data_IF_876451209683
#
_entry.id   IF_876451209683
#
_cell.length_a   1.000
_cell.length_b   1.000
_cell.length_c   1.000
_cell.angle_alpha   90.00
_cell.angle_beta   90.00
_cell.angle_gamma   90.00
#
_symmetry.space_group_name_H-M   'P 1'
#
loop_
_entity.id
_entity.type
_entity.pdbx_description
1 polymer ?
#
# COMPACT_ATOMS: atom_id res chain seq x y z
N UNK A 1 10.47 0.41 -9.43
CA UNK A 1 10.89 1.65 -9.27
C UNK A 1 11.85 1.76 -10.08
N UNK A 2 12.38 1.08 -10.75
CA UNK A 2 13.20 0.92 -12.26
C UNK A 2 12.56 1.23 -13.77
N UNK A 3 11.90 0.91 -13.83
CA UNK A 3 10.99 0.82 -15.29
C UNK A 3 9.98 1.81 -15.37
N UNK A 4 10.23 2.54 -16.88
CA UNK A 4 8.92 3.45 -17.28
C UNK A 4 7.71 2.66 -17.32
N UNK A 5 7.59 1.94 -17.54
CA UNK A 5 6.16 0.91 -17.47
C UNK A 5 6.21 -0.16 -16.31
N UNK A 6 5.83 -0.57 -15.35
CA UNK A 6 5.74 -2.24 -14.55
C UNK A 6 4.33 -2.14 -14.02
N UNK A 7 4.07 -3.81 -14.47
CA UNK A 7 3.12 -4.84 -13.94
C UNK A 7 3.45 -5.06 -12.88
N UNK A 8 3.10 -5.18 -11.50
CA UNK A 8 3.07 -6.40 -10.66
C UNK A 8 2.06 -6.77 -10.43
N UNK A 9 1.59 -8.21 -10.08
CA UNK A 9 0.09 -9.09 -10.07
C UNK A 9 0.58 -10.02 -9.06
N UNK A 10 -0.28 -9.94 -8.37
CA UNK A 10 -0.23 -11.07 -7.01
C UNK A 10 -1.33 -11.93 -6.71
N UNK A 11 -1.90 -13.12 -6.49
CA UNK A 11 -2.21 -13.87 -6.95
C UNK A 11 -2.20 -14.50 -5.57
N UNK A 12 -3.00 -14.63 -4.77
CA UNK A 12 -3.07 -15.71 -3.24
C UNK A 12 -4.22 -16.03 -3.08
N UNK A 13 -4.64 -17.22 -2.76
CA UNK A 13 -5.54 -18.34 -2.54
C UNK A 13 -5.08 -18.96 -0.99
N UNK A 14 -6.38 -19.11 -0.55
CA UNK A 14 -6.27 -19.62 1.11
C UNK A 14 -7.01 -20.98 0.73
N UNK A 15 -6.13 -22.18 0.77
CA UNK A 15 -6.72 -23.63 0.80
C UNK A 15 -6.67 -24.19 1.69
N UNK A 16 -6.49 -24.13 2.53
CA UNK A 16 -6.74 -24.18 4.87
C UNK A 16 -7.43 -23.97 5.11
N UNK A 17 -7.99 -23.99 6.09
CA UNK A 17 -8.49 -23.45 7.36
C UNK A 17 -7.84 -22.98 8.24
N UNK A 18 -7.92 -21.55 8.61
CA UNK A 18 -7.25 -20.92 9.55
C UNK A 18 -6.09 -20.26 8.76
N UNK A 19 -5.97 -21.17 7.33
CA UNK A 19 -4.64 -19.84 6.83
C UNK A 19 -4.78 -18.44 6.78
N UNK A 20 -3.33 -17.60 7.42
CA UNK A 20 -3.19 -16.11 7.48
C UNK A 20 -2.45 -15.81 6.56
N UNK A 21 -2.83 -14.55 6.00
CA UNK A 21 -1.65 -13.79 4.95
C UNK A 21 -1.82 -12.28 5.35
N UNK A 22 -0.49 -11.92 5.49
CA UNK A 22 0.04 -10.49 5.56
C UNK A 22 0.28 -10.36 3.78
N UNK A 23 -0.07 -9.22 3.31
CA UNK A 23 0.82 -9.03 1.56
C UNK A 23 0.70 -7.64 1.64
N UNK A 24 1.93 -6.94 2.37
CA UNK A 24 2.10 -5.21 2.24
C UNK A 24 2.87 -4.80 1.13
N UNK A 25 3.15 -4.10 0.62
CA UNK A 25 3.63 -3.43 -0.63
C UNK A 25 3.53 -1.69 -0.67
N UNK A 26 4.49 -0.85 -0.81
CA UNK A 26 4.81 0.23 -1.58
C UNK A 26 5.67 0.42 -2.64
N UNK A 27 5.32 1.85 -3.25
CA UNK A 27 5.64 2.08 -4.43
C UNK A 27 6.43 3.44 -4.43
N UNK A 28 7.09 4.13 -4.69
CA UNK A 28 7.77 5.18 -4.62
C UNK A 28 8.07 5.86 -6.40
N UNK A 29 7.22 6.52 -6.79
CA UNK A 29 7.49 6.69 -8.26
C UNK A 29 7.33 8.15 -8.85
N UNK A 30 8.58 8.07 -9.21
CA UNK A 30 8.87 10.02 -9.70
C UNK A 30 9.27 10.34 -11.29
N UNK A 31 9.42 10.99 -12.00
CA UNK A 31 9.56 11.20 -13.34
C UNK A 31 7.95 10.91 -14.09
N UNK A 32 8.04 10.33 -15.33
CA UNK A 32 6.79 9.77 -16.12
C UNK A 32 6.72 8.17 -15.81
N UNK A 33 6.86 7.41 -14.55
CA UNK A 33 6.92 6.19 -14.70
C UNK A 33 5.25 5.99 -14.27
N UNK A 34 4.96 4.93 -14.97
CA UNK A 34 3.66 4.20 -14.72
C UNK A 34 3.80 2.80 -13.77
N UNK A 35 3.16 2.57 -13.11
CA UNK A 35 3.22 1.39 -12.01
C UNK A 35 1.87 1.02 -11.74
N UNK A 36 1.14 -0.54 -11.94
CA UNK A 36 0.28 -0.88 -11.99
C UNK A 36 0.30 -2.39 -10.96
N UNK A 37 -0.39 -2.33 -9.73
CA UNK A 37 0.05 -3.02 -8.58
C UNK A 37 -1.42 -3.70 -8.68
N UNK A 38 -1.53 -5.04 -9.08
CA UNK A 38 -2.77 -6.17 -8.61
C UNK A 38 -2.59 -6.87 -7.92
N UNK A 39 -3.50 -7.02 -6.84
CA UNK A 39 -3.76 -7.74 -5.66
C UNK A 39 -4.95 -8.46 -5.90
N UNK A 40 -4.93 -9.80 -6.23
CA UNK A 40 -6.37 -10.97 -5.58
C UNK A 40 -5.93 -11.83 -4.55
N UNK A 41 -6.73 -11.43 -3.53
CA UNK A 41 -6.94 -12.59 -2.68
C UNK A 41 -8.13 -13.30 -2.26
N UNK A 42 -8.09 -14.84 -2.28
CA UNK A 42 -8.95 -15.72 -2.54
C UNK A 42 -9.40 -16.66 -1.06
N UNK A 43 -10.07 -16.20 -0.15
CA UNK A 43 -10.60 -17.40 0.65
C UNK A 43 -11.31 -18.50 0.38
N UNK A 44 -10.78 -19.53 0.05
CA UNK A 44 -12.14 -20.91 -0.38
C UNK A 44 -12.69 -21.51 0.97
N UNK A 45 -11.53 -21.87 1.84
CA UNK A 45 -11.78 -22.48 3.12
C UNK A 45 -11.68 -21.21 4.74
N UNK A 46 -12.51 -21.95 5.13
CA UNK A 46 -13.02 -20.83 6.73
C UNK A 46 -12.20 -20.29 7.56
N UNK A 47 -12.09 -19.40 8.20
CA UNK A 47 -11.02 -19.12 9.10
C UNK A 47 -10.59 -18.47 8.57
N UNK A 48 -10.09 -18.31 7.52
CA UNK A 48 -9.13 -17.44 6.68
C UNK A 48 -8.64 -16.25 7.02
N UNK A 49 -7.78 -15.56 7.47
CA UNK A 49 -7.27 -13.84 7.45
C UNK A 49 -6.61 -13.62 6.64
N UNK A 50 -6.80 -12.13 6.22
CA UNK A 50 -6.19 -11.39 5.59
C UNK A 50 -5.78 -9.92 6.05
N UNK A 51 -4.55 -9.53 5.85
CA UNK A 51 -3.71 -8.36 6.05
C UNK A 51 -2.96 -7.89 5.18
N UNK A 52 -3.71 -6.42 4.55
CA UNK A 52 -2.79 -6.36 3.43
C UNK A 52 -2.70 -4.71 3.96
N UNK A 53 -1.88 -4.08 3.44
CA UNK A 53 -1.53 -2.58 3.35
C UNK A 53 -0.33 -2.14 2.59
N UNK A 54 -0.89 -0.97 1.38
CA UNK A 54 -0.13 -0.77 0.31
C UNK A 54 -0.19 0.37 0.16
N UNK A 55 0.98 1.36 0.50
CA UNK A 55 1.55 2.49 0.28
C UNK A 55 2.16 3.10 -0.84
N UNK A 56 1.90 4.50 -1.53
CA UNK A 56 2.30 4.67 -2.45
C UNK A 56 2.77 6.31 -2.47
N UNK A 57 3.76 7.03 -2.81
CA UNK A 57 3.84 7.92 -3.48
C UNK A 57 4.37 8.64 -5.01
N UNK A 58 3.39 9.44 -6.00
CA UNK A 58 3.69 9.44 -7.06
C UNK A 58 4.58 11.19 -7.01
N UNK A 59 5.59 11.48 -7.83
CA UNK A 59 5.83 13.20 -7.99
C UNK A 59 6.08 12.98 -9.39
N UNK A 60 6.12 14.34 -9.84
CA UNK A 60 6.25 15.16 -11.15
C UNK A 60 5.42 14.66 -12.27
N UNK A 61 4.84 13.64 -13.00
CA UNK A 61 4.06 12.82 -13.75
C UNK A 61 3.91 11.74 -13.72
N UNK A 62 4.24 11.05 -12.97
CA UNK A 62 4.09 9.48 -12.60
C UNK A 62 2.82 9.64 -12.15
N UNK A 63 2.68 8.31 -12.73
CA UNK A 63 1.19 7.41 -12.07
C UNK A 63 1.28 6.22 -11.27
N UNK A 64 0.75 6.11 -10.45
CA UNK A 64 0.10 5.01 -9.53
C UNK A 64 -1.35 4.14 -9.96
N UNK A 65 -0.71 3.16 -9.97
CA UNK A 65 -2.22 2.35 -9.89
C UNK A 65 -2.48 0.82 -9.17
N UNK A 66 -3.52 1.30 -8.22
CA UNK A 66 -3.93 -0.05 -7.52
C UNK A 66 -4.95 -1.01 -7.75
N UNK A 67 -5.06 -2.13 -8.01
CA UNK A 67 -6.30 -2.39 -8.04
C UNK A 67 -6.42 -4.03 -6.76
N UNK A 68 -7.01 -3.78 -6.17
CA UNK A 68 -7.14 -4.68 -5.07
C UNK A 68 -8.38 -5.50 -4.96
N UNK A 69 -8.52 -6.65 -4.84
CA UNK A 69 -9.70 -7.66 -4.64
C UNK A 69 -9.46 -8.88 -3.64
N UNK A 70 -10.49 -8.73 -2.94
CA UNK A 70 -10.70 -9.70 -1.76
C UNK A 70 -11.67 -10.81 -2.28
N UNK A 71 -11.65 -12.04 -2.51
CA UNK A 71 -12.96 -12.74 -2.89
C UNK A 71 -13.22 -14.03 -1.50
N UNK A 72 -14.47 -14.24 -1.60
CA UNK A 72 -14.80 -15.25 -0.01
C UNK A 72 -15.57 -16.15 -0.71
N UNK A 73 -15.33 -16.98 -0.79
CA UNK A 73 -15.84 -18.21 -1.54
C UNK A 73 -17.04 -18.62 -0.68
N UNK A 74 -18.33 -19.41 -1.15
CA UNK A 74 -19.46 -20.07 -0.42
C UNK A 74 -18.57 -20.84 0.59
N UNK A 75 -18.95 -21.17 1.89
CA UNK A 75 -18.25 -21.93 3.00
C UNK A 75 -17.19 -21.39 3.54
N UNK A 76 -16.27 -20.10 3.37
CA UNK A 76 -15.25 -19.44 4.02
C UNK A 76 -15.82 -18.65 5.44
N UNK A 77 -16.56 -19.44 5.46
CA UNK A 77 -17.05 -18.37 6.82
C UNK A 77 -15.72 -17.92 7.94
N UNK A 78 -16.26 -17.05 8.84
CA UNK A 78 -15.35 -16.70 9.66
C UNK A 78 -13.90 -16.30 9.28
N UNK A 79 -13.95 -15.80 7.88
CA UNK A 79 -13.23 -15.08 7.22
C UNK A 79 -12.94 -13.82 7.85
N UNK A 80 -11.49 -13.45 8.46
CA UNK A 80 -11.55 -11.87 8.63
C UNK A 80 -10.07 -11.17 7.32
N UNK A 81 -10.48 -10.47 6.75
CA UNK A 81 -9.92 -9.88 5.62
C UNK A 81 -9.85 -8.45 5.38
N UNK A 82 -8.69 -7.46 5.71
CA UNK A 82 -8.78 -6.01 5.28
C UNK A 82 -7.40 -5.88 4.45
N UNK A 83 -8.15 -4.26 3.67
CA UNK A 83 -7.32 -4.13 2.62
C UNK A 83 -6.95 -2.79 2.97
N UNK A 84 -6.21 -2.21 2.65
CA UNK A 84 -6.03 -0.68 3.23
C UNK A 84 -5.31 -0.33 1.76
N UNK A 85 -4.97 0.97 0.91
CA UNK A 85 -4.54 1.32 0.11
C UNK A 85 -4.41 2.76 0.33
N UNK A 86 -2.86 3.01 0.34
CA UNK A 86 -3.07 4.86 1.36
C UNK A 86 -1.85 5.21 0.22
N UNK A 87 -2.08 6.69 -0.34
CA UNK A 87 -1.31 6.97 -1.76
C UNK A 87 -1.02 8.54 -1.38
N UNK A 88 -0.30 9.21 -1.43
CA UNK A 88 0.14 10.80 -1.44
C UNK A 88 0.45 10.96 -3.05
N UNK A 89 -0.06 12.07 -3.41
CA UNK A 89 -0.18 12.69 -5.02
C UNK A 89 1.05 13.90 -4.27
N UNK A 90 2.09 13.87 -4.82
CA UNK A 90 3.51 14.51 -3.86
C UNK A 90 3.52 16.16 -5.51
N UNK A 91 2.66 15.90 -6.27
CA UNK A 91 3.21 16.88 -7.54
C UNK A 91 1.78 17.13 -8.49
N UNK A 92 1.53 17.95 -8.91
CA UNK A 92 0.39 18.58 -9.50
C UNK A 92 0.07 17.96 -10.52
N UNK A 93 1.30 17.16 -11.46
CA UNK A 93 0.66 16.33 -12.75
C UNK A 93 0.80 14.66 -12.11
N UNK A 94 0.92 14.49 -10.94
CA UNK A 94 0.74 13.27 -10.64
C UNK A 94 -0.52 12.36 -10.48
N UNK A 95 -0.72 11.23 -10.47
CA UNK A 95 -1.88 10.66 -10.91
C UNK A 95 -1.68 9.70 -9.93
N UNK A 96 -3.10 9.03 -9.27
CA UNK A 96 -3.08 7.68 -8.26
C UNK A 96 -4.68 7.23 -8.76
N UNK A 97 -4.51 6.22 -9.51
CA UNK A 97 -6.22 6.14 -9.37
C UNK A 97 -6.07 4.31 -9.01
N UNK A 98 -7.10 4.18 -7.80
CA UNK A 98 -7.37 3.23 -6.61
C UNK A 98 -8.57 2.27 -7.12
N UNK A 99 -9.08 1.02 -7.27
CA UNK A 99 -9.91 0.51 -7.28
C UNK A 99 -10.11 -0.81 -6.03
N UNK A 100 -9.71 -0.57 -5.01
CA UNK A 100 -10.51 -1.98 -4.35
C UNK A 100 -11.82 -2.38 -4.06
N UNK A 101 -11.77 -3.74 -4.18
CA UNK A 101 -13.00 -4.43 -4.42
C UNK A 101 -13.34 -5.73 -3.34
N UNK A 102 -14.74 -5.83 -2.91
CA UNK A 102 -14.58 -6.98 -2.09
C UNK A 102 -15.70 -7.64 -2.71
N UNK A 103 -15.84 -9.04 -3.18
CA UNK A 103 -16.38 -9.65 -3.83
C UNK A 103 -16.79 -11.15 -3.01
N UNK A 104 -17.79 -11.26 -2.22
CA UNK A 104 -18.62 -12.06 -0.63
C UNK A 104 -19.73 -12.84 -1.40
N UNK A 105 -19.56 -14.12 -0.86
CA UNK A 105 -20.45 -15.02 -1.29
C UNK A 105 -21.01 -16.41 0.26
N UNK A 106 -20.05 -15.32 1.75
CA UNK A 106 -20.43 -15.96 2.63
C UNK A 106 -21.34 -15.40 3.49
N UNK A 107 -21.76 -15.60 4.60
CA UNK A 107 -22.73 -15.08 5.46
C UNK A 107 -22.01 -14.19 6.65
N UNK A 108 -21.08 -15.19 7.45
CA UNK A 108 -20.44 -14.74 8.57
C UNK A 108 -18.97 -14.81 8.55
N UNK A 109 -18.72 -13.35 8.03
CA UNK A 109 -17.48 -12.30 7.61
C UNK A 109 -16.97 -11.12 8.33
N UNK A 110 -16.08 -10.94 8.72
CA UNK A 110 -15.58 -9.66 8.74
C UNK A 110 -14.63 -8.73 7.77
N UNK A 111 -15.16 -8.15 6.78
CA UNK A 111 -14.08 -7.69 5.12
C UNK A 111 -14.64 -6.43 5.52
N UNK A 112 -13.27 -6.12 5.22
CA UNK A 112 -13.23 -3.96 4.76
C UNK A 112 -12.07 -3.68 4.18
N UNK A 113 -12.26 -2.70 3.58
CA UNK A 113 -11.51 -2.15 2.74
C UNK A 113 -11.25 -0.27 2.67
N UNK A 114 -10.09 0.06 3.09
CA UNK A 114 -9.59 1.21 2.77
C UNK A 114 -9.33 2.12 1.53
N UNK A 115 -9.52 3.35 1.17
CA UNK A 115 -8.23 3.52 -0.08
C UNK A 115 -8.44 5.52 0.58
N UNK A 116 -7.55 6.04 0.43
CA UNK A 116 -6.78 7.27 0.79
C UNK A 116 -6.06 7.11 -0.44
N UNK A 117 -6.23 9.11 -0.85
CA UNK A 117 -5.60 9.24 -1.99
C UNK A 117 -5.38 11.08 -1.33
N UNK A 118 -4.35 11.17 -1.04
CA UNK A 118 -4.03 13.09 -0.29
C UNK A 118 -2.69 13.61 -0.85
N UNK A 119 -2.42 14.64 -0.27
CA UNK A 119 -1.26 15.34 -0.38
C UNK A 119 -0.58 15.14 1.20
N UNK A 120 0.76 15.67 0.43
CA UNK A 120 1.41 15.86 2.23
C UNK A 120 0.72 17.05 2.98
N UNK A 121 0.71 17.04 4.40
CA UNK A 121 0.04 18.11 5.49
C UNK A 121 0.42 19.41 5.54
N UNK A 122 0.45 20.20 4.98
CA UNK A 122 1.07 21.40 4.73
C UNK A 122 0.90 22.39 6.18
N UNK A 123 0.38 22.13 7.27
CA UNK A 123 0.80 22.45 8.18
C UNK A 123 1.54 21.42 9.14
N UNK A 124 1.88 20.53 9.16
CA UNK A 124 2.95 19.94 9.17
C UNK A 124 4.31 19.84 8.47
N UNK A 125 4.52 20.55 7.11
CA UNK A 125 5.42 21.25 6.62
C UNK A 125 5.79 22.36 7.23
N UNK A 126 4.89 23.21 7.29
CA UNK A 126 4.91 24.47 7.77
C UNK A 126 5.89 24.40 9.24
N UNK A 127 5.25 23.91 9.80
CA UNK A 127 5.78 23.55 11.49
C UNK A 127 7.20 22.98 11.55
N UNK A 128 7.91 22.18 10.11
CA UNK A 128 9.14 21.57 10.13
C UNK A 128 9.58 22.92 9.75
N UNK A 129 9.24 24.12 8.78
CA UNK A 129 10.32 24.40 8.32
C UNK A 129 10.40 26.42 9.12
N UNK A 130 9.21 26.48 10.43
CA UNK A 130 9.36 26.88 11.30
C UNK A 130 10.71 27.07 12.18
N UNK A 131 10.57 25.70 12.04
CA UNK A 131 11.94 25.62 13.15
C UNK A 131 13.34 25.04 12.46
N UNK A 132 13.44 25.56 11.00
CA UNK A 132 14.54 25.75 10.17
C UNK A 132 15.06 24.44 9.61
N UNK A 133 13.83 23.64 9.35
CA UNK A 133 14.20 22.42 8.33
C UNK A 133 13.79 23.17 6.86
N UNK A 134 14.88 22.80 6.30
CA UNK A 134 14.74 22.84 4.69
C UNK A 134 13.27 22.45 4.08
N UNK A 135 12.70 22.96 3.27
CA UNK A 135 11.22 22.69 2.64
C UNK A 135 11.66 21.26 1.95
N UNK A 136 12.58 20.92 1.29
CA UNK A 136 12.82 19.31 0.64
C UNK A 136 12.66 18.46 1.69
N UNK A 137 13.74 19.05 2.54
CA UNK A 137 14.27 17.50 3.70
C UNK A 137 12.93 17.56 4.51
N UNK A 138 11.95 18.44 4.78
CA UNK A 138 10.48 18.13 5.92
C UNK A 138 9.25 17.42 4.84
N UNK A 139 9.78 17.66 3.37
CA UNK A 139 9.10 16.71 2.35
C UNK A 139 9.58 15.64 2.43
N UNK A 140 10.61 14.95 2.32
CA UNK A 140 11.53 13.82 2.63
C UNK A 140 11.57 13.48 3.88
N UNK A 141 11.20 13.60 4.63
CA UNK A 141 10.68 13.10 6.08
C UNK A 141 9.37 12.86 6.62
N UNK A 142 8.46 13.72 6.05
CA UNK A 142 6.94 13.47 5.80
C UNK A 142 7.09 12.28 4.83
N UNK A 143 7.28 12.32 3.89
CA UNK A 143 7.53 11.32 3.01
C UNK A 143 7.92 9.93 3.36
N UNK A 144 8.71 9.68 4.27
CA UNK A 144 9.27 8.76 5.22
C UNK A 144 8.59 8.47 6.04
N UNK A 145 8.05 8.99 7.24
CA UNK A 145 7.44 8.92 8.19
C UNK A 145 5.96 8.44 7.34
N UNK A 146 4.98 8.72 6.41
CA UNK A 146 4.61 7.79 5.88
C UNK A 146 4.65 6.46 4.84
N UNK A 147 5.79 6.00 4.52
CA UNK A 147 5.78 5.09 3.84
C UNK A 147 6.47 3.69 4.55
N UNK A 148 7.33 4.39 6.06
CA UNK A 148 7.80 4.03 6.66
C UNK A 148 6.84 2.77 7.59
N UNK A 149 5.94 2.75 8.28
CA UNK A 149 4.47 1.93 8.50
C UNK A 149 4.69 0.56 7.52
N UNK A 150 4.60 0.72 6.26
CA UNK A 150 4.48 -0.62 5.82
C UNK A 150 5.81 -1.31 6.21
N UNK A 151 6.87 -0.95 5.93
CA UNK A 151 8.13 -1.29 6.54
C UNK A 151 8.14 -1.94 7.82
N UNK A 152 7.65 -0.99 8.96
CA UNK A 152 7.87 -1.51 10.11
C UNK A 152 6.42 -2.33 9.77
N UNK A 153 5.86 -3.38 9.26
CA UNK A 153 4.95 -4.19 9.36
C UNK A 153 5.99 -5.62 9.20
N UNK A 154 7.39 -5.90 8.64
CA UNK A 154 8.32 -6.70 8.46
C UNK A 154 8.66 -7.35 9.36
N UNK A 155 8.57 -8.52 9.86
CA UNK A 155 8.72 -9.28 11.14
C UNK A 155 10.44 -9.35 11.40
N UNK A 156 11.09 -9.65 9.98
CA UNK A 156 12.27 -10.05 10.13
C UNK A 156 13.16 -8.93 10.32
N UNK A 157 13.59 -8.53 11.12
CA UNK A 157 14.77 -7.53 11.55
C UNK A 157 15.71 -6.88 10.41
N UNK A 158 16.24 -7.90 9.79
CA UNK A 158 17.23 -8.27 8.49
C UNK A 158 16.53 -7.34 7.52
N UNK A 159 15.41 -7.69 6.91
CA UNK A 159 14.89 -7.50 5.81
C UNK A 159 14.02 -6.14 6.15
N UNK A 160 13.56 -5.85 7.28
CA UNK A 160 13.03 -4.83 7.21
C UNK A 160 14.10 -3.18 7.51
N UNK A 161 15.61 -3.69 7.60
CA UNK A 161 16.67 -2.59 7.63
C UNK A 161 16.90 -2.56 6.47
N UNK A 162 17.30 -3.73 5.44
CA UNK A 162 17.73 -3.45 4.01
C UNK A 162 16.30 -2.12 3.57
N UNK A 163 14.90 -2.95 3.74
CA UNK A 163 13.30 -1.99 3.13
C UNK A 163 13.71 -0.66 3.30
N UNK A 164 14.28 -0.58 4.93
CA UNK A 164 14.36 1.27 5.39
C UNK A 164 15.87 1.97 4.55
N UNK A 165 17.11 1.42 4.10
CA UNK A 165 17.82 1.54 3.84
C UNK A 165 17.67 1.83 2.19
N UNK A 166 17.08 1.13 1.57
CA UNK A 166 16.18 1.14 0.55
C UNK A 166 15.29 2.32 -0.18
N UNK A 167 14.10 2.81 1.19
CA UNK A 167 13.41 3.59 1.37
C UNK A 167 14.46 5.13 1.08
N UNK A 168 15.46 5.27 2.25
CA UNK A 168 15.78 6.30 2.91
C UNK A 168 17.05 6.68 1.47
N UNK A 169 17.24 5.45 0.88
CA UNK A 169 18.30 5.97 -0.42
C UNK A 169 17.48 6.99 -1.36
N UNK A 170 16.16 6.69 -1.48
CA UNK A 170 15.53 7.24 -2.52
C UNK A 170 14.61 8.27 -2.46
N UNK A 171 14.51 8.92 -0.98
CA UNK A 171 13.53 9.83 -0.96
C UNK A 171 14.55 11.58 -0.99
#
# INVERSE_FOLDING_TARGET
TGAKLQRIETRITHFAQGAHVQADGLYLLNGSRHTDLTSVVRHVEHDGATSQLIKGVARDTARGVFQGKIVVERGADGTDARMGHHALIASERAEIDAKPELIIYADDVQCAHGNTVGTLDESALFYMQQRGIPAEEARALLTQAFLIEVIDRIEHEGAREVAREWLTARL
#
